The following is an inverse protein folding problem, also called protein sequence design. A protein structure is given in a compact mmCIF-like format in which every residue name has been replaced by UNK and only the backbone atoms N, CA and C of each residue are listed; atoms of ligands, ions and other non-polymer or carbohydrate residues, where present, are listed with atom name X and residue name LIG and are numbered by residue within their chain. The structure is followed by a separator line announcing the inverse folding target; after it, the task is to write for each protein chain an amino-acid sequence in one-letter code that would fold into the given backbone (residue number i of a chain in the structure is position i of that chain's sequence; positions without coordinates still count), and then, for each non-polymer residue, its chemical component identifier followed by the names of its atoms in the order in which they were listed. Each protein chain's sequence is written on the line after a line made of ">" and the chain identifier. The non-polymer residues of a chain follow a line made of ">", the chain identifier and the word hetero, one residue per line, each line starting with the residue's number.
data_IF_063490876466
#
_entry.id   IF_063490876466
#
_cell.length_a   1.000
_cell.length_b   1.000
_cell.length_c   1.000
_cell.angle_alpha   90.00
_cell.angle_beta   90.00
_cell.angle_gamma   90.00
#
_symmetry.space_group_name_H-M   'P 1'
#
loop_
_entity.id
_entity.type
_entity.pdbx_description
1 polymer ?
#
# COMPACT_ATOMS: atom_id res chain seq x y z
N UNK A 1 20.64 -1.57 10.09
CA UNK A 1 21.59 -0.27 10.75
C UNK A 1 20.29 0.80 10.84
N UNK A 2 19.47 1.20 12.05
CA UNK A 2 18.56 2.19 11.64
C UNK A 2 19.00 3.36 11.93
N UNK A 3 19.43 4.31 11.21
CA UNK A 3 20.03 5.49 11.27
C UNK A 3 20.06 6.63 10.05
N UNK A 4 19.41 7.75 10.28
CA UNK A 4 19.32 8.41 9.44
C UNK A 4 19.64 8.94 8.25
N UNK A 5 18.71 8.02 7.39
CA UNK A 5 18.30 7.98 5.88
C UNK A 5 17.55 8.96 5.52
N UNK A 6 17.94 9.56 4.75
CA UNK A 6 16.93 11.12 4.27
C UNK A 6 15.03 10.86 4.08
N UNK A 7 15.16 9.55 3.78
CA UNK A 7 13.46 9.74 3.55
C UNK A 7 12.84 9.31 4.88
N UNK A 8 13.16 8.33 5.87
CA UNK A 8 12.26 8.40 7.02
C UNK A 8 12.90 8.43 8.11
N UNK A 9 14.23 8.93 8.39
CA UNK A 9 14.52 9.06 10.09
C UNK A 9 14.64 10.31 10.61
N UNK A 10 14.07 10.48 11.58
CA UNK A 10 14.11 10.91 12.93
C UNK A 10 14.75 10.57 13.54
N UNK A 11 15.29 10.19 13.82
CA UNK A 11 16.63 9.04 14.67
C UNK A 11 15.84 8.46 15.78
N UNK A 12 14.52 8.12 15.38
CA UNK A 12 13.75 7.21 16.31
C UNK A 12 12.96 5.92 15.65
N UNK A 13 13.47 5.50 15.10
CA UNK A 13 13.29 4.38 14.13
C UNK A 13 13.09 3.03 14.54
N UNK A 14 12.60 2.27 14.89
CA UNK A 14 12.95 0.54 15.41
C UNK A 14 12.40 -0.07 13.80
N UNK A 15 13.78 -0.46 13.61
CA UNK A 15 13.67 -1.16 12.56
C UNK A 15 13.18 -2.69 12.71
N UNK A 16 12.28 -2.61 11.44
CA UNK A 16 11.34 -3.50 11.63
C UNK A 16 11.13 -3.96 10.03
N UNK A 17 11.10 -5.47 9.40
CA UNK A 17 10.59 -5.49 7.83
C UNK A 17 9.49 -4.78 7.26
N UNK A 18 9.09 -4.11 6.51
CA UNK A 18 7.94 -3.85 6.23
C UNK A 18 6.88 -5.32 5.62
N UNK A 19 6.76 -5.48 5.30
CA UNK A 19 5.29 -6.77 5.17
C UNK A 19 3.78 -5.85 4.19
N UNK A 20 4.37 -6.23 3.01
CA UNK A 20 2.97 -5.57 2.25
C UNK A 20 2.22 -7.33 1.71
N UNK A 21 0.72 -7.17 1.93
CA UNK A 21 -0.13 -7.58 1.46
C UNK A 21 -1.51 -7.25 0.36
N UNK A 22 -1.40 -8.04 -0.71
CA UNK A 22 -2.63 -6.97 -1.59
C UNK A 22 -3.29 -7.98 -2.22
N UNK A 23 -4.58 -7.80 -2.08
CA UNK A 23 -5.52 -8.56 -3.24
C UNK A 23 -6.01 -7.05 -4.43
N UNK A 24 -6.17 -8.17 -5.18
CA UNK A 24 -6.70 -7.22 -6.64
C UNK A 24 -8.14 -7.72 -6.82
N UNK A 25 -8.62 -7.16 -7.83
CA UNK A 25 -9.62 -8.20 -8.14
C UNK A 25 -10.16 -6.90 -9.91
N UNK A 26 -10.31 -7.26 -10.90
CA UNK A 26 -11.03 -6.39 -11.74
C UNK A 26 -12.07 -6.90 -12.76
N UNK A 27 -12.87 -6.02 -12.69
CA UNK A 27 -14.14 -6.73 -13.10
C UNK A 27 -14.40 -5.49 -14.83
N UNK A 28 -15.01 -6.28 -15.91
CA UNK A 28 -15.10 -5.83 -17.22
C UNK A 28 -16.40 -5.60 -17.18
N UNK A 29 -17.26 -4.17 -17.08
CA UNK A 29 -18.72 -4.23 -16.87
C UNK A 29 -19.19 -4.53 -18.59
N UNK A 30 -18.66 -3.98 -19.39
CA UNK A 30 -18.35 -4.19 -20.95
C UNK A 30 -17.27 -3.83 -21.76
N UNK A 31 -17.11 -3.86 -22.98
CA UNK A 31 -16.11 -3.80 -23.57
C UNK A 31 -15.58 -2.80 -23.48
N UNK A 32 -16.10 -1.61 -23.27
CA UNK A 32 -15.68 -0.32 -23.12
C UNK A 32 -15.59 0.41 -21.41
N UNK A 33 -15.93 -0.13 -20.51
CA UNK A 33 -15.72 0.12 -18.83
C UNK A 33 -15.70 -1.25 -18.51
N UNK A 34 -14.10 -1.00 -17.50
CA UNK A 34 -14.03 -1.74 -16.64
C UNK A 34 -13.87 -0.75 -15.12
N UNK A 35 -13.99 -1.96 -13.88
CA UNK A 35 -13.57 -1.39 -12.76
C UNK A 35 -12.57 -2.34 -12.03
N UNK A 36 -11.82 -1.84 -11.22
CA UNK A 36 -10.59 -2.65 -10.34
C UNK A 36 -10.87 -1.99 -8.89
N UNK A 37 -11.01 -3.27 -8.09
CA UNK A 37 -10.95 -2.51 -6.65
C UNK A 37 -9.82 -3.20 -6.54
N UNK A 38 -8.66 -2.56 -5.33
CA UNK A 38 -7.55 -2.70 -4.71
C UNK A 38 -7.51 -2.88 -3.40
N UNK A 39 -6.97 -3.78 -2.75
CA UNK A 39 -6.77 -3.67 -1.11
C UNK A 39 -5.47 -4.13 -0.57
N UNK A 40 -4.60 -3.05 -0.31
CA UNK A 40 -3.03 -3.38 0.94
C UNK A 40 -3.40 -3.60 2.05
N UNK A 41 -2.77 -4.48 2.52
CA UNK A 41 -2.36 -4.33 4.12
C UNK A 41 -0.84 -3.74 4.42
N UNK A 42 -0.40 -3.27 5.02
CA UNK A 42 1.13 -2.43 5.04
C UNK A 42 1.82 -3.14 6.50
N UNK A 43 2.15 -3.81 6.88
CA UNK A 43 2.66 -4.24 8.48
C UNK A 43 3.26 -3.31 9.39
N UNK A 44 4.55 -2.90 9.00
CA UNK A 44 5.66 -1.88 9.20
C UNK A 44 5.52 -0.62 8.76
N UNK A 45 4.82 0.34 8.72
CA UNK A 45 5.12 1.34 7.43
C UNK A 45 6.47 2.40 7.88
N UNK A 46 7.14 2.17 6.47
CA UNK A 46 8.55 3.00 6.63
C UNK A 46 9.39 2.56 7.40
N UNK A 47 9.14 0.89 7.17
CA UNK A 47 10.24 -0.02 8.29
C UNK A 47 10.04 0.63 9.72
N UNK A 48 9.20 0.65 10.04
CA UNK A 48 9.60 0.89 11.59
C UNK A 48 8.29 0.27 12.52
N UNK A 49 8.76 -0.33 13.53
CA UNK A 49 7.83 -1.46 14.42
C UNK A 49 6.94 -0.22 15.30
N UNK A 50 6.87 0.67 15.33
CA UNK A 50 6.09 1.32 15.97
C UNK A 50 4.84 2.23 15.35
N UNK A 51 4.92 2.08 14.14
CA UNK A 51 4.25 2.68 12.74
C UNK A 51 3.01 1.34 12.84
N UNK A 52 1.94 0.97 13.89
CA UNK A 52 0.66 0.09 13.39
C UNK A 52 0.63 -0.26 12.40
N UNK A 53 0.27 -0.93 11.63
CA UNK A 53 -0.55 -1.79 10.26
C UNK A 53 -1.25 -0.67 9.96
N UNK A 54 -1.24 -0.48 8.63
CA UNK A 54 -2.19 0.61 7.81
C UNK A 54 -2.89 -0.35 6.89
N UNK A 55 -3.96 -0.26 6.01
CA UNK A 55 -4.81 -0.45 5.19
C UNK A 55 -5.59 0.51 4.56
N UNK A 56 -4.82 0.49 3.21
CA UNK A 56 -5.28 1.02 1.92
C UNK A 56 -6.44 0.41 1.18
N UNK A 57 -7.44 0.87 0.82
CA UNK A 57 -8.54 0.52 -0.19
C UNK A 57 -8.11 1.82 -1.31
N UNK A 58 -8.69 1.13 -2.57
CA UNK A 58 -8.47 1.72 -3.77
C UNK A 58 -9.71 0.66 -4.92
N UNK A 59 -10.70 1.94 -5.54
CA UNK A 59 -11.14 1.64 -6.49
C UNK A 59 -10.94 2.55 -7.46
N UNK A 60 -10.66 2.11 -8.42
CA UNK A 60 -10.60 2.57 -10.19
C UNK A 60 -11.63 2.01 -11.66
N UNK A 61 -11.58 3.25 -11.96
CA UNK A 61 -12.46 3.03 -12.95
C UNK A 61 -11.81 3.41 -13.75
N UNK A 62 -12.12 2.96 -15.55
CA UNK A 62 -11.83 3.31 -16.54
C UNK A 62 -12.94 2.99 -17.65
N UNK A 63 -13.00 3.63 -18.45
CA UNK A 63 -13.61 3.93 -19.73
C UNK A 63 -13.44 4.43 -20.80
N UNK A 64 -13.42 3.95 -22.14
CA UNK A 64 -12.95 4.03 -23.40
C UNK A 64 -14.42 4.70 -24.07
N UNK A 65 -14.32 5.61 -24.99
CA UNK A 65 -15.33 6.15 -25.38
C UNK A 65 -14.16 6.66 -27.63
#
# INVERSE_FOLDING_TARGET
>A
MGGIEAFVGDGALKEKPERVVGLFYRYNLTSSLWISADYRFIGNPGYNANRGPVNIFSVRAHAEF
#
